data_IF_624094961400
#
_entry.id   IF_624094961400
#
_cell.length_a   1.000
_cell.length_b   1.000
_cell.length_c   1.000
_cell.angle_alpha   90.00
_cell.angle_beta   90.00
_cell.angle_gamma   90.00
#
_symmetry.space_group_name_H-M   'P 1'
#
loop_
_entity.id
_entity.type
_entity.pdbx_description
1 polymer ?
#
# COMPACT_ATOMS: atom_id res chain seq x y z
N UNK A 1 -10.51 -1.13 9.06
CA UNK A 1 -9.01 -0.49 10.24
C UNK A 1 -7.83 -1.17 10.39
N UNK A 2 -7.94 -2.07 11.48
CA UNK A 2 -6.39 -3.04 12.08
C UNK A 2 -6.49 -3.95 10.89
N UNK A 3 -7.42 -4.86 10.62
CA UNK A 3 -7.89 -5.95 9.03
C UNK A 3 -6.93 -5.35 8.17
N UNK A 4 -7.15 -4.52 7.78
CA UNK A 4 -6.35 -3.77 6.35
C UNK A 4 -4.78 -2.30 6.78
N UNK A 5 -4.18 -3.12 8.32
CA UNK A 5 -3.10 -2.34 8.23
C UNK A 5 -2.04 -2.87 7.73
N UNK A 6 -0.98 -2.54 7.12
CA UNK A 6 0.30 -3.26 6.81
C UNK A 6 1.58 -2.28 6.84
N UNK A 7 2.40 -3.00 7.50
CA UNK A 7 3.77 -2.69 7.37
C UNK A 7 4.69 -2.34 5.95
N UNK A 8 6.03 -1.26 6.11
CA UNK A 8 6.21 -1.37 4.91
C UNK A 8 7.15 -2.65 4.16
N UNK A 9 7.78 -3.29 5.33
CA UNK A 9 7.81 -4.98 4.84
C UNK A 9 7.49 -5.75 4.24
N UNK A 10 6.06 -5.64 4.93
CA UNK A 10 4.74 -6.53 4.09
C UNK A 10 4.54 -6.08 3.10
N UNK A 11 4.27 -4.79 2.87
CA UNK A 11 4.21 -4.67 1.65
C UNK A 11 4.81 -4.70 0.57
N UNK A 12 6.24 -4.85 1.05
CA UNK A 12 7.27 -5.35 -0.28
C UNK A 12 7.06 -6.66 -0.46
N UNK A 13 7.11 -7.44 0.77
CA UNK A 13 6.67 -8.73 0.17
C UNK A 13 5.39 -9.05 -0.75
N UNK A 14 4.11 -8.67 -0.02
CA UNK A 14 3.46 -8.66 -0.99
C UNK A 14 3.36 -8.76 -2.40
N UNK A 15 4.17 -7.20 -2.95
CA UNK A 15 4.58 -6.61 -4.08
C UNK A 15 5.61 -7.81 -4.88
N UNK A 16 6.46 -8.42 -3.97
CA UNK A 16 7.31 -9.88 -4.35
C UNK A 16 6.41 -10.67 -4.96
N UNK A 17 5.54 -11.39 -3.85
CA UNK A 17 4.51 -12.27 -4.21
C UNK A 17 3.76 -11.66 -5.81
N UNK A 18 3.18 -10.52 -6.05
CA UNK A 18 2.57 -10.22 -7.07
C UNK A 18 3.53 -10.45 -8.49
N UNK A 19 4.29 -9.70 -8.38
CA UNK A 19 5.73 -9.59 -9.20
C UNK A 19 6.65 -10.76 -9.42
N UNK A 20 6.30 -11.69 -8.70
CA UNK A 20 7.04 -12.75 -8.77
C UNK A 20 8.83 -12.67 -8.97
N UNK A 21 9.16 -11.53 -8.42
CA UNK A 21 10.51 -11.20 -8.45
C UNK A 21 10.86 -10.24 -6.72
N UNK A 22 11.66 -10.63 -6.38
CA UNK A 22 12.54 -10.13 -5.54
C UNK A 22 12.75 -8.22 -6.02
N UNK A 23 12.79 -7.73 -4.92
CA UNK A 23 12.36 -6.38 -4.69
C UNK A 23 13.69 -6.09 -3.95
N UNK A 24 14.92 -5.32 -4.28
CA UNK A 24 16.17 -5.11 -3.39
C UNK A 24 15.66 -3.64 -2.80
N UNK A 25 15.97 -3.90 -1.33
CA UNK A 25 15.65 -2.38 -0.72
C UNK A 25 16.66 -2.38 0.69
N UNK A 26 17.04 -0.89 0.93
CA UNK A 26 17.97 -1.12 2.39
C UNK A 26 17.84 -0.07 3.02
N UNK A 27 18.26 -0.62 4.48
CA UNK A 27 17.35 0.58 5.64
C UNK A 27 18.02 1.89 5.05
N UNK A 28 17.22 3.02 6.05
CA UNK A 28 17.86 4.17 6.19
C UNK A 28 17.13 5.07 7.36
N UNK A 29 18.25 5.87 8.07
CA UNK A 29 17.36 6.45 8.95
C UNK A 29 15.80 7.08 9.11
N UNK A 30 15.27 7.09 9.97
CA UNK A 30 14.25 7.72 10.04
C UNK A 30 13.57 9.16 9.72
N UNK A 31 12.57 9.51 8.58
CA UNK A 31 12.22 10.14 8.17
C UNK A 31 11.87 11.15 8.94
N UNK A 32 12.20 12.50 9.66
CA UNK A 32 11.60 13.51 9.91
C UNK A 32 10.45 14.02 9.77
N UNK A 33 9.05 13.91 10.78
CA UNK A 33 7.38 13.72 10.58
C UNK A 33 7.20 12.52 10.48
N UNK A 34 7.27 11.31 10.24
CA UNK A 34 7.04 9.85 10.03
C UNK A 34 6.32 9.60 11.40
N UNK A 35 5.24 9.04 11.41
CA UNK A 35 4.87 8.72 12.56
C UNK A 35 4.85 7.23 12.35
N UNK A 36 5.16 6.22 13.27
CA UNK A 36 6.04 5.01 13.53
C UNK A 36 4.78 4.21 13.42
N UNK A 37 3.47 3.99 13.57
CA UNK A 37 2.60 3.13 13.35
C UNK A 37 1.36 4.60 13.58
N UNK A 38 0.42 4.22 12.44
CA UNK A 38 -1.37 4.91 11.90
C UNK A 38 -2.21 3.84 11.59
N UNK A 39 -3.09 3.59 12.48
CA UNK A 39 -4.56 2.95 12.30
C UNK A 39 -5.36 3.43 12.81
N UNK A 40 -6.81 3.68 11.72
CA UNK A 40 -7.80 3.97 12.44
C UNK A 40 -8.62 3.38 12.79
N UNK A 41 -9.38 3.95 13.70
CA UNK A 41 -10.62 3.02 14.21
C UNK A 41 -11.47 3.96 13.16
N UNK A 42 -12.11 2.96 12.65
CA UNK A 42 -13.14 3.34 12.01
C UNK A 42 -14.81 2.82 12.67
N UNK A 43 -15.10 2.78 13.80
CA UNK A 43 -16.24 2.14 14.58
C UNK A 43 -17.10 3.09 14.61
N UNK A 44 -16.62 4.85 14.74
CA UNK A 44 -17.80 5.77 14.57
C UNK A 44 -18.74 5.95 13.01
N UNK A 45 -17.84 5.78 11.89
CA UNK A 45 -18.13 5.66 10.47
C UNK A 45 -19.12 4.50 10.23
N UNK A 46 -18.77 3.14 10.67
CA UNK A 46 -19.66 2.60 10.35
C UNK A 46 -21.06 2.55 11.60
N UNK A 47 -21.06 3.02 12.69
CA UNK A 47 -22.26 3.24 13.13
C UNK A 47 -22.88 4.55 12.37
N UNK A 48 -22.14 5.25 12.32
CA UNK A 48 -22.58 6.81 12.39
C UNK A 48 -23.84 6.86 10.60
N UNK A 49 -22.75 6.17 9.72
CA UNK A 49 -22.75 6.08 8.00
C UNK A 49 -22.87 4.81 7.94
N UNK A 50 -22.94 3.23 8.54
CA UNK A 50 -23.32 2.30 7.87
C UNK A 50 -22.12 1.65 6.98
N UNK A 51 -20.46 2.56 6.89
CA UNK A 51 -19.48 2.56 6.61
C UNK A 51 -18.77 1.44 6.78
N UNK A 52 -18.64 0.65 5.91
CA UNK A 52 -17.40 -0.14 6.22
C UNK A 52 -16.47 -0.08 4.86
N UNK A 53 -15.14 -0.83 4.89
CA UNK A 53 -14.16 -0.75 3.86
C UNK A 53 -14.89 -2.26 3.08
N UNK A 54 -14.96 -1.95 1.83
CA UNK A 54 -15.13 -3.24 1.34
C UNK A 54 -13.99 -4.03 -0.01
N UNK A 55 -12.83 -3.15 0.56
CA UNK A 55 -11.53 -3.06 -0.67
C UNK A 55 -10.51 -3.94 0.96
N UNK A 56 -10.25 -4.98 0.39
CA UNK A 56 -8.91 -5.45 1.23
C UNK A 56 -7.74 -4.89 0.90
N UNK A 57 -6.77 -4.45 2.11
CA UNK A 57 -5.43 -4.12 1.55
C UNK A 57 -4.58 -5.08 0.66
N UNK A 58 -4.87 -6.12 0.50
CA UNK A 58 -4.72 -7.25 -0.61
C UNK A 58 -5.03 -6.68 -2.24
N UNK A 59 -6.33 -6.74 -1.92
CA UNK A 59 -6.86 -6.23 -3.49
C UNK A 59 -6.95 -4.69 -3.86
N UNK A 60 -7.01 -3.85 -2.48
CA UNK A 60 -6.42 -2.83 -2.97
C UNK A 60 -4.75 -2.18 -3.68
N UNK A 61 -4.17 -3.09 -3.02
CA UNK A 61 -2.68 -3.06 -3.95
C UNK A 61 -2.55 -3.82 -4.92
N UNK A 62 -2.94 -5.05 -5.21
CA UNK A 62 -3.08 -5.46 -6.47
C UNK A 62 -3.97 -4.65 -7.12
N UNK A 63 -4.93 -3.83 -7.22
CA UNK A 63 -5.48 -2.93 -8.13
C UNK A 63 -4.98 -1.55 -9.09
N UNK A 64 -4.17 -1.28 -7.29
CA UNK A 64 -2.93 -0.01 -7.72
C UNK A 64 -1.74 -0.89 -8.43
N UNK A 65 -1.37 -1.74 -8.39
CA UNK A 65 -0.11 -2.67 -9.13
C UNK A 65 -0.81 -2.30 -10.37
N UNK A 66 -1.88 -3.42 -10.40
CA UNK A 66 -2.26 -2.94 -11.69
C UNK A 66 -2.32 -2.01 -12.84
N UNK A 67 -3.21 -1.03 -11.96
CA UNK A 67 -2.58 0.09 -12.93
C UNK A 67 -1.69 1.07 -13.22
N UNK A 68 -0.68 0.64 -12.75
CA UNK A 68 0.67 1.42 -12.25
C UNK A 68 1.18 0.75 -13.47
N UNK A 69 1.15 -0.56 -13.76
CA UNK A 69 1.65 -1.58 -15.09
C UNK A 69 1.37 -1.51 -16.03
N UNK A 70 -0.44 -0.72 -16.40
CA UNK A 70 -0.93 -0.47 -16.97
C UNK A 70 -0.58 1.02 -17.83
N UNK A 71 -0.14 1.84 -16.80
CA UNK A 71 0.14 3.48 -16.95
C UNK A 71 1.93 3.26 -16.80
N UNK A 72 2.33 2.44 -17.23
CA UNK A 72 4.10 2.57 -17.40
C UNK A 72 4.92 3.63 -18.24
N UNK A 73 4.29 3.84 -19.53
CA UNK A 73 4.30 5.40 -19.47
C UNK A 73 3.94 6.70 -18.90
N UNK A 74 3.81 6.84 -17.67
CA UNK A 74 3.98 8.00 -16.54
C UNK A 74 4.71 7.64 -15.59
N UNK A 75 5.65 6.73 -15.58
CA UNK A 75 6.17 6.34 -14.60
C UNK A 75 7.91 6.49 -15.26
N UNK A 76 7.98 5.88 -16.95
CA UNK A 76 9.65 5.68 -17.32
C UNK A 76 9.40 7.26 -18.22
N UNK A 77 10.59 8.00 -17.50
CA UNK A 77 11.17 9.29 -18.42
C UNK A 77 11.51 8.45 -19.62
N UNK A 78 10.54 8.85 -20.80
CA UNK A 78 11.21 8.27 -22.10
C UNK A 78 12.43 9.37 -22.60
N UNK A 79 12.63 10.55 -22.09
CA UNK A 79 13.75 11.50 -22.37
C UNK A 79 14.46 10.84 -21.53
N UNK A 80 15.84 10.04 -21.64
CA UNK A 80 17.06 9.83 -21.65
C UNK A 80 17.81 9.27 -23.02
#
# INVERSE_FOLDING_TARGET
>A
GLENSLSVLELIKLLEEFLSRKINYTFADWRPGDQRVFICDIKKAKQDLGWEPNVSVKEGVHKLLTWVLDNKSLFIDTQK
#
